data_IF_443725538272
#
_entry.id   IF_443725538272
#
_cell.length_a   1.000
_cell.length_b   1.000
_cell.length_c   1.000
_cell.angle_alpha   90.00
_cell.angle_beta   90.00
_cell.angle_gamma   90.00
#
_symmetry.space_group_name_H-M   'P 1'
#
loop_
_entity.id
_entity.type
_entity.pdbx_description
1 polymer ?
#
# COMPACT_ATOMS: atom_id res chain seq x y z
N UNK A 1 -25.44 12.76 6.42
CA UNK A 1 -25.08 11.85 4.67
C UNK A 1 -23.91 11.43 4.74
N UNK A 2 -23.36 10.25 4.00
CA UNK A 2 -22.68 9.50 4.43
C UNK A 2 -21.72 9.78 2.88
N UNK A 3 -20.62 10.77 2.76
CA UNK A 3 -19.91 10.97 1.52
C UNK A 3 -19.43 9.63 1.23
N UNK A 4 -19.94 9.25 0.54
CA UNK A 4 -19.41 7.63 -0.04
C UNK A 4 -19.20 8.21 -1.17
N UNK A 5 -16.98 8.31 -1.06
CA UNK A 5 -16.26 8.57 -2.55
C UNK A 5 -16.67 8.30 -3.66
N UNK A 6 -16.63 8.76 -5.22
CA UNK A 6 -17.21 8.10 -6.22
C UNK A 6 -15.96 6.44 -6.35
N UNK A 7 -16.56 5.43 -6.96
CA UNK A 7 -15.94 4.46 -7.09
C UNK A 7 -14.68 4.00 -7.33
N UNK A 8 -14.07 5.75 -8.68
CA UNK A 8 -13.19 6.15 -8.82
C UNK A 8 -11.92 5.95 -7.94
N UNK A 9 -12.22 6.83 -7.22
CA UNK A 9 -11.52 7.24 -5.85
C UNK A 9 -10.86 5.69 -5.10
N UNK A 10 -11.68 5.35 -5.01
CA UNK A 10 -11.70 3.77 -4.27
C UNK A 10 -10.36 2.78 -5.34
N UNK A 11 -10.70 3.20 -6.66
CA UNK A 11 -9.41 2.50 -7.65
C UNK A 11 -8.47 3.11 -7.28
N UNK A 12 -8.46 4.20 -7.95
CA UNK A 12 -6.71 5.31 -7.43
C UNK A 12 -6.56 4.41 -6.23
N UNK A 13 -6.86 4.90 -4.98
CA UNK A 13 -6.25 4.32 -3.93
C UNK A 13 -5.48 2.74 -3.92
N UNK A 14 -6.78 1.98 -4.46
CA UNK A 14 -5.94 0.73 -4.58
C UNK A 14 -4.40 0.79 -5.58
N UNK A 15 -4.42 1.35 -6.63
CA UNK A 15 -3.31 1.78 -7.74
C UNK A 15 -1.94 2.40 -6.81
N UNK A 16 -2.23 3.28 -5.69
CA UNK A 16 -1.68 4.49 -4.79
C UNK A 16 -0.58 3.10 -4.04
N UNK A 17 -1.59 2.40 -3.15
CA UNK A 17 -1.08 1.46 -2.49
C UNK A 17 -0.22 0.37 -3.06
N UNK A 18 -0.83 -0.19 -4.10
CA UNK A 18 0.75 -0.71 -4.98
C UNK A 18 1.71 -0.10 -5.27
N UNK A 19 1.60 0.82 -5.62
CA UNK A 19 2.58 1.68 -6.06
C UNK A 19 3.89 2.02 -5.18
N UNK A 20 2.98 2.18 -3.69
CA UNK A 20 4.00 2.27 -2.60
C UNK A 20 4.25 1.19 -1.75
N UNK A 21 3.76 0.04 -2.07
CA UNK A 21 4.81 -1.26 -1.94
C UNK A 21 5.70 -1.46 -2.88
N UNK A 22 5.56 -1.08 -4.00
CA UNK A 22 6.44 -1.47 -4.74
C UNK A 22 7.75 -0.67 -4.89
N UNK A 23 7.78 0.88 -4.73
CA UNK A 23 8.71 1.77 -4.57
C UNK A 23 9.34 1.38 -2.92
N UNK A 24 8.49 0.64 -2.33
CA UNK A 24 9.41 0.61 -0.74
C UNK A 24 10.34 -1.14 -1.12
N UNK A 25 9.70 -1.75 -1.73
CA UNK A 25 10.63 -2.86 -1.95
C UNK A 25 11.90 -2.89 -3.10
N UNK A 26 11.64 -1.86 -4.10
CA UNK A 26 12.62 -0.87 -4.70
C UNK A 26 13.89 0.15 -3.78
N UNK A 27 13.24 0.50 -2.94
CA UNK A 27 14.13 1.31 -1.98
C UNK A 27 15.16 -0.03 -1.27
N UNK A 28 14.56 -0.71 -0.38
CA UNK A 28 14.80 -2.07 0.26
C UNK A 28 15.29 -2.73 -0.60
N UNK A 29 15.58 -2.46 -1.40
CA UNK A 29 16.44 -3.99 -2.70
C UNK A 29 15.92 -4.79 -2.50
N UNK A 30 14.42 -5.12 -2.39
CA UNK A 30 14.25 -6.44 -1.78
C UNK A 30 13.22 -7.45 -2.80
N UNK A 31 13.55 -8.48 -2.52
CA UNK A 31 12.22 -9.44 -3.62
C UNK A 31 10.78 -9.40 -2.88
N UNK A 32 9.99 -10.35 -3.77
CA UNK A 32 8.76 -10.90 -3.44
C UNK A 32 8.67 -11.82 -1.69
N UNK A 33 10.02 -12.72 -2.07
CA UNK A 33 10.14 -13.50 -0.93
C UNK A 33 10.57 -13.24 0.30
N UNK A 34 10.71 -11.93 0.34
CA UNK A 34 11.52 -11.28 1.68
C UNK A 34 10.29 -10.86 2.67
N UNK A 35 8.84 -10.89 1.62
CA UNK A 35 7.76 -10.21 2.43
C UNK A 35 7.14 -11.81 2.64
N UNK A 36 7.51 -12.82 2.65
CA UNK A 36 7.02 -13.87 2.77
C UNK A 36 6.22 -13.83 4.41
N UNK A 37 6.90 -13.28 5.47
CA UNK A 37 6.51 -12.96 6.64
C UNK A 37 5.64 -12.56 6.75
N UNK A 38 5.39 -11.30 6.38
CA UNK A 38 4.13 -10.59 5.82
C UNK A 38 2.88 -10.96 5.60
N UNK A 39 2.98 -11.61 4.12
CA UNK A 39 2.40 -11.52 3.33
C UNK A 39 2.51 -12.58 2.18
N UNK A 40 1.98 -13.71 2.44
CA UNK A 40 2.01 -15.20 1.66
C UNK A 40 1.95 -14.42 -0.01
N UNK A 41 3.61 -14.79 -0.58
CA UNK A 41 4.09 -14.32 -1.87
C UNK A 41 2.72 -14.36 -2.80
N UNK A 42 1.97 -15.81 -3.18
CA UNK A 42 0.88 -15.66 -4.23
C UNK A 42 -0.11 -14.72 -3.93
N UNK A 43 -0.05 -14.45 -2.78
CA UNK A 43 -1.26 -13.53 -2.60
C UNK A 43 -0.93 -12.20 -2.82
N UNK A 44 0.58 -11.72 -2.87
CA UNK A 44 0.96 -10.29 -2.76
C UNK A 44 1.21 -10.52 -4.29
N UNK A 45 1.32 -11.36 -4.86
CA UNK A 45 1.58 -11.21 -6.89
C UNK A 45 -0.17 -10.94 -7.19
N UNK A 46 -1.00 -11.78 -6.71
CA UNK A 46 -2.26 -11.53 -6.55
C UNK A 46 -2.26 -9.80 -6.63
N UNK A 47 -2.65 -9.32 -5.44
CA UNK A 47 -3.12 -8.26 -5.00
C UNK A 47 -2.10 -7.18 -5.94
N UNK A 48 -0.97 -7.58 -6.27
CA UNK A 48 0.06 -6.64 -6.94
C UNK A 48 -0.90 -6.51 -8.58
N UNK A 49 -1.69 -7.77 -8.76
CA UNK A 49 -1.68 -8.11 -10.85
C UNK A 49 -4.03 -7.35 -10.39
N UNK A 50 -3.95 -8.02 -9.18
CA UNK A 50 -5.76 -7.64 -9.26
C UNK A 50 -5.58 -6.16 -8.26
N UNK A 51 -6.67 -5.05 -8.72
CA UNK A 51 -6.86 -3.61 -7.80
C UNK A 51 -7.83 -4.59 -6.35
N UNK A 52 -7.45 -5.64 -5.71
CA UNK A 52 -7.71 -6.20 -4.56
C UNK A 52 -7.33 -5.02 -3.29
N UNK A 53 -8.02 -5.01 -2.61
CA UNK A 53 -7.64 -4.17 -1.22
C UNK A 53 -6.88 -5.02 -0.45
N UNK A 54 -5.39 -4.86 0.50
CA UNK A 54 -4.37 -4.97 0.84
C UNK A 54 -5.68 -4.54 2.05
N UNK A 55 -5.61 -5.54 2.88
CA UNK A 55 -6.02 -5.55 4.33
C UNK A 55 -5.40 -4.86 5.17
N UNK A 56 -5.76 -3.98 5.77
CA UNK A 56 -4.88 -3.35 6.95
C UNK A 56 -3.64 -3.86 7.72
N UNK A 57 -4.29 -5.22 8.16
CA UNK A 57 -3.15 -5.75 9.47
C UNK A 57 -2.03 -6.50 8.57
N UNK A 58 -2.21 -6.61 6.82
CA UNK A 58 -1.14 -6.82 6.25
C UNK A 58 -0.19 -5.72 5.86
N UNK A 59 -0.71 -4.38 5.47
CA UNK A 59 0.16 -3.19 5.58
C UNK A 59 0.80 -3.08 6.62
N UNK A 60 0.34 -3.21 8.18
CA UNK A 60 1.20 -2.74 8.93
C UNK A 60 2.23 -3.93 8.96
N UNK A 61 1.83 -5.29 8.88
CA UNK A 61 3.35 -6.35 8.61
C UNK A 61 4.41 -6.15 7.55
N UNK A 62 3.63 -5.40 6.38
CA UNK A 62 4.54 -4.84 4.76
C UNK A 62 5.36 -4.12 5.54
N UNK A 63 4.57 -2.81 6.24
CA UNK A 63 5.01 -1.51 7.41
C UNK A 63 6.62 -1.74 8.00
N UNK A 64 6.42 -2.75 8.65
CA UNK A 64 7.25 -3.07 9.87
C UNK A 64 8.58 -3.97 8.75
N UNK A 65 8.56 -3.43 7.47
CA UNK A 65 9.78 -4.81 6.55
C UNK A 65 10.33 -3.45 5.91
N UNK A 66 9.50 -2.80 5.41
CA UNK A 66 9.27 -1.93 4.12
C UNK A 66 9.52 -0.30 4.75
N UNK A 67 9.13 -0.03 6.08
CA UNK A 67 9.10 1.03 6.85
C UNK A 67 8.79 2.46 5.82
N UNK A 68 7.33 1.85 5.78
CA UNK A 68 6.73 3.24 4.99
C UNK A 68 6.85 4.71 5.51
N UNK A 69 7.01 5.64 4.77
CA UNK A 69 6.92 7.08 5.37
C UNK A 69 5.55 7.32 5.91
N UNK A 70 5.85 8.73 6.86
CA UNK A 70 4.35 9.18 7.10
C UNK A 70 3.75 10.00 5.77
N UNK A 71 4.19 10.38 4.77
CA UNK A 71 3.77 10.76 3.53
C UNK A 71 3.19 9.73 2.88
N UNK A 72 3.65 8.29 2.59
CA UNK A 72 3.24 7.04 2.23
C UNK A 72 2.08 6.42 2.67
N UNK A 73 1.81 6.25 4.04
CA UNK A 73 1.04 5.81 4.88
C UNK A 73 -0.29 7.05 4.42
N UNK A 74 -0.38 8.74 4.79
CA UNK A 74 -1.12 9.54 4.36
C UNK A 74 -1.58 9.39 3.10
N UNK A 75 -0.81 8.83 1.87
CA UNK A 75 -1.31 8.46 0.40
C UNK A 75 -2.09 7.64 0.37
N UNK A 76 -1.73 6.33 0.94
CA UNK A 76 -2.42 5.24 1.08
C UNK A 76 -3.85 5.31 1.65
N UNK A 77 -3.92 6.23 2.50
CA UNK A 77 -5.76 6.78 3.02
C UNK A 77 -6.43 7.85 1.83
N UNK A 78 -5.40 7.97 1.05
CA UNK A 78 -5.93 9.09 0.40
C UNK A 78 -6.40 10.63 1.06
N UNK A 79 -4.93 10.81 1.69
CA UNK A 79 -4.55 12.31 1.67
C UNK A 79 -3.46 12.35 1.68
N UNK A 80 -3.42 14.11 1.07
CA UNK A 80 -1.81 15.23 0.49
C UNK A 80 -1.56 14.80 1.74
N UNK A 81 0.10 14.86 1.83
CA UNK A 81 0.98 15.70 3.14
C UNK A 81 0.94 16.59 3.44
N UNK A 82 0.15 17.07 4.31
CA UNK A 82 1.12 18.73 4.05
C UNK A 82 2.26 19.18 4.33
N UNK A 83 2.59 20.08 3.16
CA UNK A 83 3.28 20.56 3.32
C UNK A 83 3.82 21.33 4.31
N UNK A 84 4.63 21.22 5.30
CA UNK A 84 5.02 21.92 6.41
C UNK A 84 3.72 22.92 7.30
N UNK A 85 4.24 22.77 8.73
CA UNK A 85 3.52 23.40 9.50
C UNK A 85 5.06 24.36 10.69
#
# INVERSE_FOLDING_TARGET
MSKTKPLGVYGERKNTVRCIINAGIKRRALKNADLKSAINENTLGKRKRLPETFVLGELWRIDDILHFTDAEILQMFGRVPKEGG
#
